data_IF_797920969868
#
_entry.id   IF_797920969868
#
_cell.length_a   1.000
_cell.length_b   1.000
_cell.length_c   1.000
_cell.angle_alpha   90.00
_cell.angle_beta   90.00
_cell.angle_gamma   90.00
#
_symmetry.space_group_name_H-M   'P 1'
#
loop_
_entity.id
_entity.type
_entity.pdbx_description
1 polymer ?
#
# COMPACT_ATOMS: atom_id res chain seq x y z
N UNK A 1 27.22 0.30 -15.26
CA UNK A 1 26.44 -1.10 -14.74
C UNK A 1 25.29 -0.57 -14.12
N UNK A 2 23.87 -0.81 -14.48
CA UNK A 2 23.15 0.16 -13.90
C UNK A 2 22.46 -0.92 -12.58
N UNK A 3 22.31 -0.73 -11.60
CA UNK A 3 21.71 -1.06 -10.12
C UNK A 3 20.40 -2.02 -10.69
N UNK A 4 20.26 -2.93 -10.43
CA UNK A 4 18.67 -3.66 -10.24
C UNK A 4 18.22 -3.46 -9.11
N UNK A 5 16.66 -2.98 -9.11
CA UNK A 5 16.13 -2.98 -7.85
C UNK A 5 15.54 -3.60 -6.80
N UNK A 6 16.68 -3.56 -6.36
CA UNK A 6 16.64 -4.39 -4.71
C UNK A 6 15.34 -5.08 -4.39
N UNK A 7 14.15 -4.85 -5.07
CA UNK A 7 12.77 -5.75 -4.82
C UNK A 7 12.95 -7.34 -5.30
N UNK A 8 13.98 -7.11 -6.09
CA UNK A 8 13.89 -8.03 -7.91
C UNK A 8 13.50 -9.60 -6.75
N UNK A 9 14.48 -9.68 -5.67
CA UNK A 9 14.71 -10.86 -5.50
C UNK A 9 13.64 -11.51 -4.06
N UNK A 10 13.06 -10.00 -3.45
CA UNK A 10 12.14 -10.37 -2.34
C UNK A 10 10.82 -10.21 -2.66
N UNK A 11 10.07 -10.40 -3.83
CA UNK A 11 8.79 -10.25 -4.54
C UNK A 11 8.00 -11.84 -3.89
N UNK A 12 6.90 -11.45 -2.96
CA UNK A 12 6.06 -12.63 -2.63
C UNK A 12 6.43 -13.16 -1.30
N UNK A 13 7.63 -12.56 -0.74
CA UNK A 13 7.67 -13.04 0.99
C UNK A 13 7.00 -12.67 2.14
N UNK A 14 6.81 -13.36 3.05
CA UNK A 14 6.03 -13.14 3.90
C UNK A 14 5.54 -11.93 4.29
N UNK A 15 6.40 -10.71 4.60
CA UNK A 15 6.53 -9.60 4.36
C UNK A 15 4.91 -8.82 3.11
N UNK A 16 5.50 -9.02 1.91
CA UNK A 16 4.44 -8.62 1.00
C UNK A 16 3.21 -9.43 1.31
N UNK A 17 3.10 -10.59 1.80
CA UNK A 17 2.04 -11.77 2.37
C UNK A 17 1.23 -10.65 3.03
N UNK A 18 1.88 -10.74 4.20
CA UNK A 18 1.12 -9.79 5.14
C UNK A 18 0.63 -8.39 4.79
N UNK A 19 1.22 -7.66 4.20
CA UNK A 19 1.00 -6.18 3.79
C UNK A 19 0.27 -6.16 2.51
N UNK A 20 -0.22 -7.47 1.58
CA UNK A 20 -0.69 -7.29 0.48
C UNK A 20 -2.41 -7.96 0.98
N UNK A 21 -2.13 -8.82 1.87
CA UNK A 21 -3.45 -9.03 2.66
C UNK A 21 -3.87 -7.97 3.58
N UNK A 22 -3.62 -7.12 4.19
CA UNK A 22 -3.99 -5.94 4.53
C UNK A 22 -4.38 -4.72 3.31
N UNK A 23 -3.68 -4.68 2.72
CA UNK A 23 -4.42 -4.22 1.39
C UNK A 23 -5.58 -4.41 1.17
N UNK A 24 -5.69 -5.27 0.59
CA UNK A 24 -7.17 -6.17 0.40
C UNK A 24 -8.80 -6.03 1.29
N UNK A 25 -8.03 -6.17 2.81
CA UNK A 25 -8.83 -5.94 3.85
C UNK A 25 -9.07 -4.08 4.08
N UNK A 26 -8.46 -3.57 3.75
CA UNK A 26 -8.66 -1.99 3.94
C UNK A 26 -9.37 -1.59 2.66
N UNK A 27 -8.97 -2.35 1.37
CA UNK A 27 -9.89 -1.78 0.16
C UNK A 27 -10.93 -2.13 0.28
N UNK A 28 -11.78 -3.21 0.37
CA UNK A 28 -12.87 -3.73 0.85
C UNK A 28 -13.83 -3.16 1.76
N UNK A 29 -12.73 -2.59 2.54
CA UNK A 29 -13.76 -2.01 3.79
C UNK A 29 -13.95 -0.78 3.70
N UNK A 30 -13.20 -0.06 2.14
CA UNK A 30 -12.98 1.39 2.04
C UNK A 30 -14.08 1.73 1.29
N UNK A 31 -14.29 1.02 0.45
CA UNK A 31 -15.58 0.92 -0.67
C UNK A 31 -16.61 0.48 -0.22
N UNK A 32 -16.63 0.11 0.48
CA UNK A 32 -18.35 -0.05 2.01
C UNK A 32 -18.56 1.17 1.80
N UNK A 33 -18.12 2.10 2.29
CA UNK A 33 -18.19 3.88 2.60
C UNK A 33 -18.63 3.86 1.21
N UNK A 34 -18.69 3.66 0.08
CA UNK A 34 -19.58 4.08 -1.41
C UNK A 34 -18.73 5.51 -1.69
N UNK A 35 -17.41 5.37 -1.65
CA UNK A 35 -16.37 7.01 -2.05
C UNK A 35 -17.14 7.07 -3.59
N UNK A 36 -17.06 8.53 -3.19
CA UNK A 36 -17.50 9.19 -4.49
C UNK A 36 -15.92 9.51 -5.16
N UNK A 37 -15.08 9.57 -4.57
CA UNK A 37 -13.67 9.88 -5.06
C UNK A 37 -12.85 9.00 -4.17
N UNK A 38 -11.75 7.90 -4.57
CA UNK A 38 -11.17 7.11 -4.42
C UNK A 38 -9.51 7.04 -4.71
N UNK A 39 -8.88 7.99 -4.06
CA UNK A 39 -7.41 7.94 -4.71
C UNK A 39 -6.64 6.85 -3.51
N UNK A 40 -5.65 6.31 -4.33
CA UNK A 40 -4.52 4.57 -4.20
C UNK A 40 -3.40 6.24 -3.97
N UNK A 41 -2.56 5.81 -2.95
CA UNK A 41 -1.17 6.54 -3.47
C UNK A 41 -0.35 5.24 -2.33
N UNK A 42 0.75 5.26 -3.72
CA UNK A 42 1.76 4.26 -3.26
C UNK A 42 3.13 4.90 -3.73
N UNK A 43 3.64 5.16 -2.21
CA UNK A 43 5.06 6.38 -1.94
C UNK A 43 6.60 5.08 -2.58
N UNK A 44 6.22 4.04 -2.17
CA UNK A 44 7.31 2.99 -2.94
C UNK A 44 6.76 2.44 -3.83
N UNK A 45 6.76 2.37 -4.99
CA UNK A 45 5.91 1.55 -5.79
C UNK A 45 7.54 0.69 -6.54
N UNK A 46 7.09 -0.82 -6.79
CA UNK A 46 8.10 -1.38 -7.40
C UNK A 46 7.14 -1.30 -8.94
N UNK A 47 6.44 -2.42 -9.44
CA UNK A 47 6.46 -2.98 -10.18
C UNK A 47 4.17 -3.09 -10.56
N UNK A 48 3.71 -3.35 -11.43
CA UNK A 48 2.18 -3.72 -11.20
C UNK A 48 2.18 -5.48 -11.03
N UNK A 49 2.82 -6.23 -11.38
CA UNK A 49 3.29 -7.62 -11.63
C UNK A 49 4.51 -7.76 -11.81
N UNK A 50 5.31 -8.83 -10.86
CA UNK A 50 6.49 -9.68 -11.13
C UNK A 50 6.44 -10.79 -10.54
N UNK A 51 7.82 -11.47 -11.13
CA UNK A 51 8.03 -12.93 -10.86
C UNK A 51 8.36 -13.07 -9.18
N UNK A 52 7.61 -14.61 -8.77
CA UNK A 52 7.89 -15.18 -7.42
C UNK A 52 8.23 -16.08 -7.29
N UNK A 53 9.12 -16.74 -6.25
CA UNK A 53 9.01 -18.19 -6.05
C UNK A 53 7.89 -18.65 -5.34
N UNK A 54 7.32 -19.50 -6.57
CA UNK A 54 5.90 -19.83 -5.73
C UNK A 54 5.92 -21.05 -4.93
N UNK A 55 6.80 -22.20 -4.84
CA UNK A 55 7.57 -22.66 -3.27
C UNK A 55 7.27 -21.82 -2.51
N UNK A 56 8.35 -20.76 -2.20
CA UNK A 56 8.23 -20.11 -0.96
C UNK A 56 6.71 -19.33 -0.64
N UNK A 57 6.28 -18.63 -1.78
CA UNK A 57 4.60 -18.04 -1.37
C UNK A 57 3.91 -18.81 -0.75
N UNK A 58 4.18 -20.58 -1.46
CA UNK A 58 2.98 -21.18 -0.77
C UNK A 58 3.01 -21.58 0.42
N UNK A 59 4.26 -21.98 0.80
CA UNK A 59 5.08 -22.29 1.90
C UNK A 59 4.45 -21.31 3.00
N UNK A 60 5.00 -20.08 2.67
CA UNK A 60 3.94 -18.85 3.62
C UNK A 60 2.85 -18.37 4.13
N UNK A 61 2.10 -18.67 2.93
CA UNK A 61 0.60 -18.08 2.86
C UNK A 61 0.16 -19.10 3.89
N UNK A 62 0.80 -20.76 4.11
CA UNK A 62 -0.10 -21.82 4.85
C UNK A 62 0.35 -21.58 6.47
N UNK A 63 1.23 -20.49 6.78
CA UNK A 63 1.31 -20.38 7.33
C UNK A 63 0.28 -19.02 8.87
N UNK A 64 -0.44 -18.48 7.71
CA UNK A 64 -1.03 -17.59 7.87
C UNK A 64 -2.67 -17.69 8.08
N UNK A 65 -3.51 -17.28 8.49
CA UNK A 65 -4.89 -17.18 8.33
C UNK A 65 -5.47 -15.68 8.38
N UNK A 66 -6.69 -15.87 8.13
CA UNK A 66 -7.87 -14.82 7.76
C UNK A 66 -6.92 -13.70 6.62
N UNK A 67 -7.06 -14.67 5.63
CA UNK A 67 -5.88 -13.96 3.96
C UNK A 67 -6.55 -14.57 2.50
N UNK A 68 -7.76 -15.51 3.07
CA UNK A 68 -8.47 -15.89 1.81
C UNK A 68 -8.92 -15.05 0.71
N UNK A 69 -8.95 -14.38 1.04
CA UNK A 69 -9.67 -13.18 0.21
C UNK A 69 -8.38 -12.62 -0.74
N UNK A 70 -7.58 -12.17 -0.11
CA UNK A 70 -5.94 -12.31 -1.04
C UNK A 70 -4.93 -13.60 -1.81
N UNK A 71 -5.64 -14.54 -0.89
CA UNK A 71 -5.44 -16.00 -1.75
C UNK A 71 -6.19 -16.16 -2.92
N UNK A 72 -7.11 -15.96 -3.02
CA UNK A 72 -7.95 -15.83 -4.35
C UNK A 72 -7.94 -14.88 -4.97
N UNK A 73 -7.92 -13.68 -4.51
CA UNK A 73 -7.55 -12.79 -6.07
C UNK A 73 -5.75 -12.88 -6.79
N UNK A 74 -4.72 -13.55 -5.87
CA UNK A 74 -3.43 -13.45 -5.81
C UNK A 74 -2.92 -15.20 -6.66
N UNK A 75 -4.14 -16.28 -6.48
CA UNK A 75 -4.19 -17.54 -7.21
C UNK A 75 -4.81 -16.97 -9.08
N UNK A 76 -5.72 -16.45 -8.51
CA UNK A 76 -6.71 -16.44 -9.86
C UNK A 76 -5.80 -15.69 -11.11
N UNK A 77 -4.53 -14.34 -10.65
CA UNK A 77 -4.03 -13.70 -11.02
C UNK A 77 -2.84 -14.72 -11.96
N UNK A 78 -2.25 -15.27 -10.96
CA UNK A 78 -1.23 -15.90 -11.34
C UNK A 78 -1.53 -17.31 -11.70
N UNK A 79 -2.61 -17.89 -12.27
CA UNK A 79 -3.33 -18.78 -13.04
C UNK A 79 -3.13 -18.31 -14.47
N UNK A 80 -3.40 -17.02 -14.94
CA UNK A 80 -4.09 -16.49 -15.75
C UNK A 80 -2.63 -16.10 -16.77
N UNK A 81 -1.42 -15.05 -15.98
CA UNK A 81 -0.54 -14.68 -16.07
C UNK A 81 0.77 -15.04 -15.91
N UNK A 82 0.85 -16.48 -14.93
CA UNK A 82 2.11 -16.52 -14.34
C UNK A 82 3.34 -15.85 -13.47
N UNK A 83 2.61 -14.30 -12.93
CA UNK A 83 3.10 -13.36 -12.36
C UNK A 83 1.92 -13.37 -10.92
N UNK A 84 3.13 -12.63 -9.77
CA UNK A 84 2.54 -12.25 -9.01
C UNK A 84 2.30 -10.75 -8.31
N UNK A 85 1.36 -10.26 -8.21
CA UNK A 85 1.09 -8.89 -8.04
C UNK A 85 1.51 -8.11 -7.07
N UNK A 86 2.01 -7.35 -7.37
CA UNK A 86 2.51 -6.14 -6.73
C UNK A 86 1.09 -4.91 -5.82
N UNK A 87 1.87 -4.82 -4.77
CA UNK A 87 0.92 -3.73 -4.39
C UNK A 87 -0.29 -2.92 -5.21
N UNK A 88 0.67 -2.20 -5.71
CA UNK A 88 -0.26 -1.66 -6.98
C UNK A 88 -1.41 -2.37 -7.82
N UNK A 89 -0.72 -3.85 -8.40
CA UNK A 89 -1.53 -4.30 -8.90
C UNK A 89 -2.87 -5.01 -7.97
N UNK A 90 -2.40 -5.26 -6.39
CA UNK A 90 -3.64 -5.62 -5.82
C UNK A 90 -4.39 -4.46 -5.80
N UNK A 91 -4.16 -3.02 -5.30
CA UNK A 91 -5.25 -2.50 -5.24
C UNK A 91 -5.87 -1.40 -6.02
N UNK A 92 -5.16 -1.45 -7.60
CA UNK A 92 -5.21 -1.72 -8.47
C UNK A 92 -7.05 -2.49 -9.29
N UNK A 93 -7.04 -3.88 -8.49
CA UNK A 93 -8.28 -4.99 -8.50
C UNK A 93 -9.30 -3.98 -8.06
N UNK A 94 -9.36 -3.59 -7.11
CA UNK A 94 -10.39 -2.75 -6.13
C UNK A 94 -11.06 -0.95 -6.96
N UNK A 95 -9.91 -0.49 -7.25
CA UNK A 95 -10.01 0.76 -7.75
C UNK A 95 -10.84 0.78 -8.95
N UNK A 96 -11.39 -0.28 -9.98
CA UNK A 96 -12.17 -0.53 -10.65
C UNK A 96 -13.46 -0.16 -10.32
N UNK A 97 -13.96 -0.76 -9.02
CA UNK A 97 -15.17 -0.76 -9.03
C UNK A 97 -15.71 0.80 -8.55
N UNK A 98 -15.20 1.65 -8.34
CA UNK A 98 -15.09 3.50 -8.49
C UNK A 98 -14.74 3.99 -9.71
N UNK A 99 -15.53 4.54 -9.55
CA UNK A 99 -15.54 5.26 -11.17
C UNK A 99 -14.72 6.70 -10.92
N UNK A 100 -14.72 7.22 -10.29
CA UNK A 100 -13.75 8.58 -9.63
C UNK A 100 -12.68 7.78 -9.12
N UNK A 101 -11.94 6.69 -9.61
CA UNK A 101 -10.56 6.19 -8.92
C UNK A 101 -9.16 6.48 -9.62
N UNK A 102 -8.33 6.70 -8.46
CA UNK A 102 -7.28 7.68 -9.34
C UNK A 102 -6.10 6.37 -8.61
N UNK A 103 -4.97 6.00 -8.94
CA UNK A 103 -3.37 5.72 -8.47
C UNK A 103 -2.02 6.80 -8.73
N UNK A 104 -1.79 7.08 -7.54
CA UNK A 104 -0.35 8.06 -7.20
C UNK A 104 0.62 7.00 -6.78
N UNK A 105 1.55 6.77 -8.16
CA UNK A 105 2.35 5.82 -7.70
C UNK A 105 4.10 6.36 -7.57
N UNK A 106 5.31 6.08 -6.95
CA UNK A 106 6.45 6.89 -7.03
C UNK A 106 7.53 5.60 -6.93
N UNK A 107 8.09 5.68 -8.49
CA UNK A 107 9.13 4.98 -8.15
C UNK A 107 10.43 5.31 -9.06
N UNK A 108 11.27 5.43 -8.50
CA UNK A 108 12.90 5.82 -8.09
C UNK A 108 13.53 5.70 -9.18
N UNK A 109 13.36 4.49 -9.51
CA UNK A 109 14.44 3.44 -10.65
C UNK A 109 14.08 3.33 -11.84
N UNK A 110 14.88 4.64 -12.50
CA UNK A 110 14.63 4.97 -14.26
C UNK A 110 13.71 3.03 -14.97
N UNK A 111 14.41 2.38 -14.73
CA UNK A 111 13.70 1.34 -15.60
C UNK A 111 12.93 0.29 -14.99
N UNK A 112 12.83 0.35 -13.67
CA UNK A 112 11.70 -0.28 -13.48
C UNK A 112 10.33 0.75 -13.57
N UNK A 113 10.70 2.16 -13.08
CA UNK A 113 9.45 3.07 -13.78
C UNK A 113 9.14 2.75 -15.21
N UNK A 114 9.90 2.58 -16.42
CA UNK A 114 9.56 2.40 -17.40
C UNK A 114 8.72 1.14 -17.51
N UNK A 115 9.26 -0.21 -16.88
CA UNK A 115 8.47 -1.16 -16.85
C UNK A 115 6.96 -1.29 -16.39
N UNK A 116 6.89 -0.48 -14.88
CA UNK A 116 5.65 0.01 -14.57
C UNK A 116 5.00 0.67 -15.21
N UNK A 117 5.09 1.58 -16.36
CA UNK A 117 4.27 2.18 -17.36
C UNK A 117 4.22 1.60 -18.00
N UNK A 118 4.73 0.79 -18.58
CA UNK A 118 4.26 -0.67 -19.31
C UNK A 118 3.44 -1.17 -19.17
N UNK A 119 3.29 -2.09 -17.68
CA UNK A 119 2.15 -3.23 -16.93
C UNK A 119 1.16 -2.36 -16.66
N UNK A 120 1.27 -1.15 -16.33
CA UNK A 120 -0.06 -0.28 -16.21
C UNK A 120 -1.24 0.18 -17.58
N UNK A 121 -0.39 0.14 -18.56
CA UNK A 121 -0.72 1.04 -19.81
C UNK A 121 -1.48 -0.51 -20.34
N UNK A 122 -0.73 -1.28 -20.32
CA UNK A 122 -1.60 -3.05 -20.41
C UNK A 122 -2.82 -3.73 -19.51
N UNK A 123 -2.29 -3.96 -18.44
CA UNK A 123 -3.00 -3.98 -17.12
C UNK A 123 -4.46 -3.54 -16.89
N UNK A 124 -4.38 -1.99 -16.96
CA UNK A 124 -5.38 -1.42 -16.06
C UNK A 124 -5.58 -0.37 -16.61
N UNK A 125 -6.78 0.33 -16.76
CA UNK A 125 -7.56 1.64 -17.00
C UNK A 125 -7.55 2.61 -16.28
N UNK A 126 -7.57 2.08 -15.05
CA UNK A 126 -7.45 3.60 -13.91
C UNK A 126 -6.67 4.63 -14.03
N UNK A 127 -7.18 6.10 -14.33
CA UNK A 127 -6.10 7.00 -14.04
C UNK A 127 -5.34 6.87 -13.24
N UNK A 128 -3.79 7.23 -13.41
CA UNK A 128 -2.72 7.15 -12.71
C UNK A 128 -1.68 7.90 -12.89
N UNK A 129 -0.74 8.61 -12.19
CA UNK A 129 0.54 9.16 -12.30
C UNK A 129 1.70 8.34 -11.44
N UNK A 130 3.14 8.42 -12.42
CA UNK A 130 4.14 7.64 -11.61
C UNK A 130 5.22 9.17 -11.05
N UNK A 131 5.09 9.31 -10.11
CA UNK A 131 5.77 11.02 -9.56
C UNK A 131 7.53 10.14 -9.25
N UNK A 132 8.77 10.78 -9.68
CA UNK A 132 9.35 11.08 -9.44
C UNK A 132 10.46 10.66 -7.57
N UNK A 133 9.10 11.85 -6.76
CA UNK A 133 9.35 12.25 -5.72
C UNK A 133 7.97 11.93 -4.92
N UNK A 134 8.23 11.44 -3.35
CA UNK A 134 7.12 11.95 -2.50
C UNK A 134 6.57 13.09 -2.77
N UNK A 135 8.19 14.30 -2.57
CA UNK A 135 7.47 15.34 -2.46
C UNK A 135 6.37 16.23 -3.66
N UNK A 136 6.34 15.58 -4.78
CA UNK A 136 5.52 15.59 -5.56
C UNK A 136 3.98 15.82 -5.32
N UNK A 137 3.50 14.83 -4.45
CA UNK A 137 2.41 14.42 -3.83
C UNK A 137 1.24 15.36 -3.37
N UNK A 138 1.47 16.56 -2.80
CA UNK A 138 0.84 17.58 -2.45
C UNK A 138 -0.02 18.34 -3.83
N UNK A 139 0.83 18.26 -4.65
CA UNK A 139 0.41 19.13 -5.91
C UNK A 139 -0.33 18.23 -6.98
N UNK A 140 0.16 16.75 -6.97
CA UNK A 140 -0.73 15.33 -7.47
C UNK A 140 -2.19 15.89 -6.93
N UNK A 141 -2.24 15.75 -5.58
CA UNK A 141 -3.70 15.06 -4.62
C UNK A 141 -4.49 16.41 -5.34
N UNK A 142 -4.00 17.99 -5.08
CA UNK A 142 -4.81 19.15 -5.62
C UNK A 142 -4.91 19.45 -6.89
N UNK A 143 -4.76 18.31 -8.21
CA UNK A 143 -5.23 18.13 -9.12
C UNK A 143 -5.72 17.35 -9.45
N UNK A 144 -6.32 16.20 -8.78
CA UNK A 144 -7.23 15.47 -8.67
C UNK A 144 -8.45 15.73 -8.24
N UNK A 145 -9.72 15.46 -8.38
CA UNK A 145 -11.39 15.94 -7.74
C UNK A 145 -10.74 15.82 -6.15
N UNK A 146 -11.78 16.27 -5.78
CA UNK A 146 -11.44 16.42 -4.14
C UNK A 146 -11.42 14.89 -3.70
N UNK A 147 -11.29 14.33 -3.08
CA UNK A 147 -11.25 12.76 -2.49
C UNK A 147 -12.18 12.93 -1.43
N UNK A 148 -12.81 11.72 -1.61
CA UNK A 148 -13.75 11.08 -0.46
C UNK A 148 -13.11 10.56 0.65
N UNK A 149 -12.03 9.74 -0.35
CA UNK A 149 -11.06 8.46 0.24
C UNK A 149 -10.20 8.33 0.32
N UNK A 150 -9.22 7.95 0.49
CA UNK A 150 -7.15 8.13 0.44
C UNK A 150 -6.95 7.39 0.85
N UNK A 151 -6.18 6.11 0.41
CA UNK A 151 -5.15 5.21 0.94
C UNK A 151 -3.89 5.33 0.61
N UNK A 152 -3.09 5.47 1.67
CA UNK A 152 -1.75 5.57 1.19
C UNK A 152 -0.56 4.16 1.93
N UNK A 153 0.24 4.04 0.72
CA UNK A 153 1.18 2.82 0.81
C UNK A 153 2.21 3.96 1.02
N UNK A 154 2.95 3.25 2.23
CA UNK A 154 4.16 3.52 3.13
C UNK A 154 5.17 2.46 3.17
N UNK A 155 5.98 1.86 2.03
CA UNK A 155 6.88 0.50 1.96
C UNK A 155 7.87 0.91 1.40
N UNK A 156 8.90 1.67 1.90
CA UNK A 156 10.10 2.08 1.67
C UNK A 156 11.30 0.34 2.58
N UNK A 157 12.42 0.25 1.73
CA UNK A 157 13.19 -0.97 2.27
C UNK A 157 13.77 -0.54 3.70
N UNK A 158 13.69 0.58 3.88
CA UNK A 158 14.24 1.06 5.55
C UNK A 158 13.55 2.81 5.66
N UNK A 159 12.50 2.40 6.92
CA UNK A 159 11.64 3.63 7.32
C UNK A 159 12.79 4.76 8.25
N UNK A 160 13.23 5.74 7.57
CA UNK A 160 13.59 6.82 8.41
C UNK A 160 13.05 7.66 8.91
N UNK A 161 13.08 8.32 10.33
CA UNK A 161 12.10 9.41 11.18
C UNK A 161 11.97 10.38 10.28
N UNK A 162 13.07 11.09 8.97
CA UNK A 162 13.07 12.19 8.44
C UNK A 162 12.00 11.58 7.34
N UNK A 163 11.67 10.42 6.65
CA UNK A 163 11.20 10.25 5.35
C UNK A 163 9.63 10.03 6.30
N UNK A 164 9.39 9.52 7.47
CA UNK A 164 8.05 9.35 8.08
C UNK A 164 7.29 10.81 8.00
N UNK A 165 8.52 12.08 8.92
CA UNK A 165 8.11 13.22 9.03
C UNK A 165 7.69 14.02 7.75
N UNK A 166 8.36 13.78 7.02
CA UNK A 166 7.98 14.32 5.82
C UNK A 166 6.94 14.33 4.70
N UNK A 167 6.16 12.73 5.41
CA UNK A 167 5.28 11.75 4.22
C UNK A 167 4.19 11.94 5.27
N UNK A 168 4.00 11.99 6.93
CA UNK A 168 3.04 12.52 7.67
C UNK A 168 2.82 13.75 7.31
N UNK A 169 3.64 15.31 7.16
CA UNK A 169 2.86 16.44 7.16
C UNK A 169 2.51 16.26 6.28
N UNK A 170 2.52 15.75 4.82
CA UNK A 170 1.87 15.60 3.13
C UNK A 170 0.56 15.29 3.08
N UNK A 171 0.58 13.92 3.62
CA UNK A 171 -0.90 13.42 4.32
C UNK A 171 -1.44 14.63 4.83
N UNK A 172 -1.45 14.55 5.99
CA UNK A 172 -2.18 14.86 7.17
C UNK A 172 -2.39 17.06 6.68
N UNK A 173 -1.57 17.28 5.95
CA UNK A 173 -1.69 18.85 5.35
C UNK A 173 -3.13 18.58 4.30
N UNK A 174 -2.69 17.30 3.36
CA UNK A 174 -4.55 17.35 2.93
C UNK A 174 -5.38 16.49 3.10
N UNK A 175 -5.76 15.42 4.14
CA UNK A 175 -6.51 15.46 5.44
C UNK A 175 -7.58 16.64 5.78
N UNK A 176 -6.28 17.11 6.51
CA UNK A 176 -7.20 18.68 7.09
C UNK A 176 -7.89 19.64 6.04
N UNK A 177 -7.25 19.81 4.69
CA UNK A 177 -7.98 20.18 4.02
C UNK A 177 -9.64 19.72 3.68
N UNK A 178 -10.07 18.71 3.82
CA UNK A 178 -11.66 18.20 3.89
C UNK A 178 -11.54 16.81 4.62
N UNK A 179 -11.95 17.85 6.05
CA UNK A 179 -12.43 16.71 6.98
C UNK A 179 -13.07 15.97 6.90
N UNK A 180 -13.95 14.97 5.86
CA UNK A 180 -15.08 14.34 5.65
C UNK A 180 -14.27 13.14 5.28
N UNK A 181 -13.02 13.33 4.73
CA UNK A 181 -12.04 12.15 3.78
C UNK A 181 -12.07 11.26 5.10
N UNK A 182 -12.08 10.10 4.20
CA UNK A 182 -12.02 8.70 4.97
C UNK A 182 -10.29 8.15 4.38
N UNK A 183 -9.20 9.01 5.68
CA UNK A 183 -7.77 8.46 4.99
C UNK A 183 -7.54 7.06 5.73
N UNK A 184 -6.63 6.00 5.19
CA UNK A 184 -5.57 5.31 5.37
C UNK A 184 -4.51 5.06 5.33
N UNK A 185 -3.62 5.18 6.04
CA UNK A 185 -1.75 5.02 5.99
C UNK A 185 -1.90 3.15 6.66
N UNK A 186 -1.39 2.90 5.37
CA UNK A 186 -0.31 1.64 5.90
C UNK A 186 0.92 2.04 5.34
N UNK A 187 1.72 1.38 6.37
CA UNK A 187 3.51 1.79 6.94
C UNK A 187 3.68 0.29 7.10
N UNK A 188 4.81 -0.15 6.17
CA UNK A 188 5.78 -1.38 5.96
C UNK A 188 6.89 -0.78 6.58
N UNK A 189 7.59 -1.35 7.02
CA UNK A 189 9.19 -1.42 7.12
C UNK A 189 10.05 -3.05 7.66
N UNK A 190 10.82 -2.37 6.93
CA UNK A 190 11.87 -3.88 7.02
C UNK A 190 13.42 -3.66 7.80
N UNK A 191 13.31 -3.83 9.28
CA UNK A 191 14.67 -3.60 10.24
C UNK A 191 14.27 -4.94 10.55
N UNK A 192 16.20 -5.30 10.62
CA UNK A 192 16.36 -6.67 11.01
C UNK A 192 15.92 -6.54 12.83
N UNK A 193 16.25 -5.50 13.15
CA UNK A 193 16.52 -4.90 14.82
C UNK A 193 14.73 -5.29 15.07
N UNK A 194 14.62 -6.51 16.06
CA UNK A 194 12.85 -6.69 16.32
C UNK A 194 13.09 -5.57 17.50
N UNK A 195 12.30 -4.29 17.45
CA UNK A 195 11.83 -3.67 18.62
C UNK A 195 10.45 -3.12 18.91
N UNK A 196 9.69 -3.91 19.70
CA UNK A 196 8.54 -4.08 19.77
C UNK A 196 7.99 -2.10 20.30
N UNK A 197 8.91 -1.28 20.72
CA UNK A 197 8.71 0.19 20.24
C UNK A 197 9.08 0.80 19.20
N UNK A 198 9.06 -0.06 17.56
CA UNK A 198 9.35 1.32 16.55
C UNK A 198 8.66 2.12 16.44
N UNK A 199 6.65 2.06 16.14
CA UNK A 199 6.22 3.16 16.03
C UNK A 199 5.75 4.26 17.29
N UNK A 200 6.97 3.78 18.35
CA UNK A 200 6.76 4.79 19.46
C UNK A 200 7.72 6.33 19.24
N UNK A 201 8.68 5.62 18.93
CA UNK A 201 10.03 6.36 17.99
C UNK A 201 8.67 7.83 16.89
N UNK A 202 7.76 7.32 16.02
CA UNK A 202 7.04 7.99 14.86
C UNK A 202 6.19 8.88 15.76
N UNK A 203 6.21 10.09 14.99
CA UNK A 203 5.35 11.15 16.05
C UNK A 203 3.63 10.89 14.77
N UNK A 204 2.85 10.76 15.49
CA UNK A 204 1.56 10.51 14.17
C UNK A 204 0.80 11.93 14.67
N UNK A 205 -0.05 12.26 13.93
CA UNK A 205 -0.61 13.89 13.57
C UNK A 205 -2.03 13.13 14.63
N UNK A 206 -2.67 14.17 15.33
CA UNK A 206 -3.86 14.27 15.98
C UNK A 206 -5.18 13.56 14.88
N UNK A 207 -4.90 13.90 13.32
CA UNK A 207 -5.94 13.18 12.80
C UNK A 207 -6.40 11.99 12.90
N UNK A 208 -4.79 11.31 12.91
CA UNK A 208 -4.81 9.50 12.24
C UNK A 208 -4.55 9.09 13.63
N UNK A 209 -5.48 7.90 14.52
CA UNK A 209 -5.49 7.08 14.92
C UNK A 209 -4.66 5.78 14.51
N UNK A 210 -3.64 5.35 15.53
CA UNK A 210 -2.91 4.04 15.20
C UNK A 210 -3.88 2.71 15.20
N UNK A 211 -4.51 2.24 14.45
CA UNK A 211 -5.57 0.85 14.40
C UNK A 211 -5.24 -0.55 14.98
N UNK A 212 -4.12 -0.89 14.59
CA UNK A 212 -2.99 -1.76 14.44
C UNK A 212 -1.57 -1.91 14.41
N UNK A 213 -0.75 -2.80 14.55
CA UNK A 213 0.69 -3.00 14.80
C UNK A 213 0.54 -4.36 14.15
N UNK A 214 1.68 -5.02 13.64
CA UNK A 214 1.97 -6.43 12.75
C UNK A 214 3.74 -6.48 13.01
N UNK A 215 4.05 -7.33 13.84
CA UNK A 215 5.29 -7.65 13.84
C UNK A 215 6.04 -9.46 13.34
N UNK A 216 6.54 -9.31 12.76
CA UNK A 216 7.00 -10.92 12.35
C UNK A 216 8.41 -10.27 12.02
N UNK A 217 9.39 -11.01 12.81
CA UNK A 217 10.90 -11.08 13.06
C UNK A 217 11.29 -9.35 12.31
N UNK A 218 11.73 -9.54 11.16
CA UNK A 218 11.98 -8.56 10.41
C UNK A 218 10.85 -7.40 9.38
N UNK A 219 9.50 -7.68 9.63
CA UNK A 219 8.46 -7.12 9.15
C UNK A 219 7.79 -6.45 9.87
N UNK A 220 7.77 -5.01 10.05
CA UNK A 220 6.66 -4.10 10.61
C UNK A 220 5.73 -3.44 10.02
N UNK A 221 4.48 -3.77 10.74
CA UNK A 221 3.56 -3.03 9.67
C UNK A 221 2.67 -2.38 10.77
N UNK A 222 2.03 -1.09 10.52
CA UNK A 222 0.90 -0.58 10.80
C UNK A 222 0.36 0.01 10.15
N UNK A 223 -1.07 -0.16 10.52
CA UNK A 223 -2.21 1.02 9.54
C UNK A 223 -2.37 2.32 10.78
N UNK A 224 -2.88 3.30 10.25
CA UNK A 224 -3.33 4.19 10.84
C UNK A 224 -4.63 4.65 10.03
N UNK A 225 -5.64 5.27 10.86
CA UNK A 225 -6.84 5.67 9.95
C UNK A 225 -7.52 6.79 10.65
N UNK A 226 -7.68 7.72 9.87
CA UNK A 226 -8.75 8.87 10.57
C UNK A 226 -9.69 8.33 11.58
N UNK A 227 -9.54 9.22 12.61
CA UNK A 227 -10.72 8.85 13.40
C UNK A 227 -12.09 8.52 13.63
N UNK A 228 -12.98 9.19 12.49
CA UNK A 228 -13.88 9.11 11.96
C UNK A 228 -14.04 7.34 11.05
N UNK A 229 -13.02 6.82 10.73
CA UNK A 229 -13.36 5.35 10.45
C UNK A 229 -12.18 3.86 11.06
N UNK A 230 -11.50 4.95 12.15
CA UNK A 230 -10.47 4.14 12.72
C UNK A 230 -10.89 2.73 13.42
N UNK A 231 -12.17 2.78 14.31
CA UNK A 231 -12.51 1.30 14.31
C UNK A 231 -13.48 0.46 13.64
N UNK A 232 -13.66 1.17 12.52
CA UNK A 232 -14.66 0.33 11.45
C UNK A 232 -13.24 -0.44 10.79
N UNK A 233 -12.02 0.33 10.54
CA UNK A 233 -10.99 -0.48 10.43
C UNK A 233 -10.05 -1.22 10.73
N UNK A 234 -10.05 -1.29 11.82
CA UNK A 234 -9.34 -2.08 13.16
C UNK A 234 -10.55 -3.01 13.28
N UNK A 235 -11.62 -3.52 13.23
CA UNK A 235 -12.43 -4.64 12.93
C UNK A 235 -12.19 -5.43 11.60
N UNK A 236 -12.03 -4.77 10.84
CA UNK A 236 -11.74 -5.35 8.89
C UNK A 236 -10.09 -6.00 9.06
N UNK A 237 -9.18 -5.21 9.77
CA UNK A 237 -7.71 -5.45 9.98
C UNK A 237 -7.41 -6.62 10.66
N UNK A 238 -7.36 -7.89 10.37
CA UNK A 238 -7.83 -9.19 11.31
C UNK A 238 -6.22 -10.20 11.01
N UNK A 239 -5.62 -10.34 9.84
CA UNK A 239 -4.60 -10.78 9.66
C UNK A 239 -3.51 -11.65 10.92
N UNK A 240 -3.70 -12.20 11.15
CA UNK A 240 -2.72 -13.46 12.07
C UNK A 240 -1.70 -14.32 11.80
N UNK A 241 -0.91 -14.02 12.38
CA UNK A 241 0.61 -14.64 12.41
C UNK A 241 0.51 -16.02 13.25
#
# INVERSE_FOLDING_TARGET
MEQPNIQTNNVGNMGDIIKHSLIVQIMKKLIEFKPKTFVYVDLHTYLFHSKCDLVRFESETKKLSDIDDYISIEQSHLEETGFYLCSSGIATHFLREVEDSYCILSEQNPQTKVQLESQLSQYTRVPHYIMNHSTELPQRLRALPPSSTLFVLIDPFKLTLEDWSVQMATITECVKSSPDVKAVIEVFDYDEIDSDALWSKFSIDSVFKMVRSYQHKKYHLAVFATHNIADSISQAVQVKL
#
